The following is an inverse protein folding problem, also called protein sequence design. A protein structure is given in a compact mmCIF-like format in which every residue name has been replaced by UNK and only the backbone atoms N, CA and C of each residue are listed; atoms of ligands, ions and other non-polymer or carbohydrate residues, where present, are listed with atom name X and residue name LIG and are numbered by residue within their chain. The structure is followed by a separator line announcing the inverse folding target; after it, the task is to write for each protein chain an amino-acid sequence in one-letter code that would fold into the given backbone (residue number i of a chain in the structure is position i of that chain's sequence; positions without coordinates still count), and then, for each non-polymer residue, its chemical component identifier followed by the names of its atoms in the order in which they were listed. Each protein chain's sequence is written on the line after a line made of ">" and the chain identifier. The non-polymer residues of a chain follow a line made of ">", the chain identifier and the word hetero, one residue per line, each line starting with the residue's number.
data_IF_642284168555
#
_entry.id   IF_642284168555
#
_cell.length_a   1.000
_cell.length_b   1.000
_cell.length_c   1.000
_cell.angle_alpha   90.00
_cell.angle_beta   90.00
_cell.angle_gamma   90.00
#
_symmetry.space_group_name_H-M   'P 1'
#
loop_
_entity.id
_entity.type
_entity.pdbx_description
1 polymer ?
#
# COMPACT_ATOMS: atom_id res chain seq x y z
N UNK A 1 -8.77 -30.20 -11.85
CA UNK A 1 -9.75 -30.09 -12.06
C UNK A 1 -9.69 -28.71 -13.43
N UNK A 2 -9.50 -29.23 -14.87
CA UNK A 2 -9.52 -28.58 -16.19
C UNK A 2 -11.15 -28.70 -16.03
N UNK A 3 -11.83 -27.39 -15.73
CA UNK A 3 -13.01 -26.85 -16.82
C UNK A 3 -12.73 -26.32 -18.02
N UNK A 4 -12.67 -27.70 -18.86
CA UNK A 4 -12.96 -26.86 -20.49
C UNK A 4 -14.66 -27.22 -20.68
N UNK A 5 -14.79 -25.90 -20.57
CA UNK A 5 -16.36 -25.62 -20.77
C UNK A 5 -16.44 -25.88 -22.58
N UNK A 6 -16.30 -26.84 -23.13
CA UNK A 6 -16.59 -27.67 -24.77
C UNK A 6 -17.70 -26.87 -25.25
N UNK A 7 -18.32 -25.82 -24.91
CA UNK A 7 -19.58 -25.92 -25.76
C UNK A 7 -19.15 -23.98 -26.00
N UNK A 8 -19.62 -24.03 -27.78
CA UNK A 8 -19.57 -22.30 -28.25
C UNK A 8 -20.99 -22.12 -28.12
N UNK A 9 -21.52 -21.51 -27.11
CA UNK A 9 -22.89 -21.22 -26.59
C UNK A 9 -23.58 -20.50 -27.78
N UNK A 10 -24.10 -20.51 -28.26
CA UNK A 10 -25.40 -19.93 -28.91
C UNK A 10 -25.21 -18.59 -29.33
N UNK A 11 -25.36 -18.03 -30.21
CA UNK A 11 -25.20 -16.54 -29.70
C UNK A 11 -26.59 -15.89 -28.82
N UNK A 12 -27.56 -16.49 -28.92
CA UNK A 12 -28.69 -16.50 -27.89
C UNK A 12 -28.21 -16.96 -26.64
N UNK A 13 -27.46 -17.88 -26.20
CA UNK A 13 -27.55 -18.27 -24.91
C UNK A 13 -26.57 -17.15 -24.73
N UNK A 14 -25.58 -16.50 -24.89
CA UNK A 14 -24.63 -15.48 -24.61
C UNK A 14 -25.58 -14.32 -24.23
N UNK A 15 -26.90 -13.90 -25.15
CA UNK A 15 -27.88 -13.03 -24.88
C UNK A 15 -28.28 -13.25 -23.65
N UNK A 16 -28.89 -14.07 -23.69
CA UNK A 16 -29.80 -14.36 -22.10
C UNK A 16 -28.85 -14.66 -21.18
N UNK A 17 -27.74 -15.41 -20.79
CA UNK A 17 -26.70 -15.15 -20.19
C UNK A 17 -26.19 -13.53 -19.59
N UNK A 18 -25.62 -12.87 -20.59
CA UNK A 18 -25.44 -11.30 -20.29
C UNK A 18 -26.74 -10.63 -19.77
N UNK A 19 -27.83 -10.99 -20.26
CA UNK A 19 -29.37 -10.55 -19.98
C UNK A 19 -29.59 -10.69 -18.30
N UNK A 20 -29.66 -12.05 -17.90
CA UNK A 20 -29.77 -12.22 -16.45
C UNK A 20 -28.92 -11.68 -15.64
N UNK A 21 -27.45 -11.62 -15.75
CA UNK A 21 -25.96 -11.10 -15.12
C UNK A 21 -26.45 -9.50 -15.12
N UNK A 22 -27.08 -8.86 -16.17
CA UNK A 22 -27.28 -6.93 -15.77
C UNK A 22 -28.16 -6.99 -14.90
N UNK A 23 -29.35 -7.71 -15.32
CA UNK A 23 -30.71 -7.80 -14.67
C UNK A 23 -30.51 -7.94 -13.01
N UNK A 24 -29.66 -9.16 -12.68
CA UNK A 24 -29.38 -9.67 -11.31
C UNK A 24 -28.37 -8.20 -10.55
N UNK A 25 -27.60 -7.57 -11.39
CA UNK A 25 -26.29 -6.83 -11.42
C UNK A 25 -27.25 -5.45 -10.91
N UNK A 26 -28.19 -5.03 -11.79
CA UNK A 26 -28.94 -3.73 -11.82
C UNK A 26 -29.94 -3.84 -10.53
N UNK A 27 -30.29 -5.07 -10.23
CA UNK A 27 -30.75 -5.17 -9.03
C UNK A 27 -30.57 -5.21 -7.58
N UNK A 28 -29.20 -5.86 -7.57
CA UNK A 28 -28.60 -5.68 -6.40
C UNK A 28 -27.98 -3.83 -6.27
N UNK A 29 -28.06 -3.42 -7.79
CA UNK A 29 -26.93 -1.75 -7.77
C UNK A 29 -28.56 -1.25 -7.54
N UNK A 30 -29.67 -1.07 -6.89
CA UNK A 30 -30.84 -0.88 -7.18
C UNK A 30 -31.05 0.46 -8.09
N UNK A 31 -30.68 -0.23 -9.15
CA UNK A 31 -30.71 1.13 -10.75
C UNK A 31 -32.08 0.47 -11.34
N UNK A 32 -33.05 1.72 -11.26
CA UNK A 32 -34.30 1.92 -11.27
C UNK A 32 -34.52 2.43 -12.25
N UNK A 33 -33.54 3.69 -12.76
CA UNK A 33 -34.25 4.53 -13.97
C UNK A 33 -32.39 4.74 -14.87
N UNK A 34 -32.55 5.68 -16.14
CA UNK A 34 -31.63 5.63 -16.86
C UNK A 34 -30.58 6.72 -16.23
N UNK A 35 -30.88 7.61 -15.43
CA UNK A 35 -29.94 8.19 -14.96
C UNK A 35 -28.95 7.56 -13.99
N UNK A 36 -29.77 6.68 -13.12
CA UNK A 36 -29.03 6.30 -12.39
C UNK A 36 -28.10 4.94 -12.95
N UNK A 37 -28.80 4.51 -13.95
CA UNK A 37 -27.94 3.50 -15.05
C UNK A 37 -26.95 4.06 -15.59
N UNK A 38 -26.39 5.52 -16.28
CA UNK A 38 -25.64 6.52 -16.83
C UNK A 38 -24.37 6.63 -15.39
N UNK A 39 -24.88 6.49 -14.32
CA UNK A 39 -24.53 7.02 -13.23
C UNK A 39 -23.26 5.83 -12.88
N UNK A 40 -24.37 4.98 -12.99
CA UNK A 40 -23.38 3.39 -12.67
C UNK A 40 -22.16 3.36 -13.75
N UNK A 41 -22.37 3.54 -15.41
CA UNK A 41 -21.44 3.34 -16.50
C UNK A 41 -20.58 4.26 -15.92
N UNK A 42 -20.85 5.69 -15.49
CA UNK A 42 -19.54 6.46 -15.32
C UNK A 42 -18.91 5.68 -14.12
N UNK A 43 -19.52 5.86 -13.21
CA UNK A 43 -18.33 5.42 -11.86
C UNK A 43 -17.74 3.84 -12.56
N UNK A 44 -18.23 3.11 -13.14
CA UNK A 44 -17.50 2.20 -13.99
C UNK A 44 -16.41 2.35 -14.58
N UNK A 45 -16.70 3.32 -15.19
CA UNK A 45 -15.63 3.92 -16.14
C UNK A 45 -14.37 4.90 -15.07
N UNK A 46 -14.53 5.14 -14.36
CA UNK A 46 -13.60 5.64 -13.20
C UNK A 46 -13.16 4.54 -12.52
N UNK A 47 -13.72 3.62 -12.19
CA UNK A 47 -12.99 2.35 -11.08
C UNK A 47 -12.46 1.93 -12.16
N UNK A 48 -12.56 1.34 -13.74
CA UNK A 48 -11.70 0.63 -14.29
C UNK A 48 -10.54 1.79 -14.42
N UNK A 49 -10.28 2.84 -15.03
CA UNK A 49 -8.81 4.00 -14.65
C UNK A 49 -8.14 3.82 -13.67
N UNK A 50 -9.27 3.42 -12.86
CA UNK A 50 -7.67 3.85 -11.10
C UNK A 50 -6.92 3.03 -11.14
N UNK A 51 -6.03 3.42 -10.63
CA UNK A 51 -4.68 2.55 -10.28
C UNK A 51 -4.83 1.10 -9.33
N UNK A 52 -3.90 0.42 -9.68
CA UNK A 52 -4.34 -1.29 -8.69
C UNK A 52 -4.55 -0.51 -7.15
N UNK A 53 -3.37 0.59 -6.63
CA UNK A 53 -3.44 0.66 -5.17
C UNK A 53 -5.33 1.12 -4.89
N UNK A 54 -5.22 1.90 -5.94
CA UNK A 54 -6.88 2.71 -5.19
C UNK A 54 -7.95 1.60 -5.18
N UNK A 55 -7.34 0.55 -6.31
CA UNK A 55 -8.57 -0.57 -6.32
C UNK A 55 -8.46 -1.72 -5.07
N UNK A 56 -7.31 -1.57 -5.31
CA UNK A 56 -7.07 -3.11 -3.64
C UNK A 56 -8.00 -1.93 -2.55
N UNK A 57 -7.93 -1.03 -2.33
CA UNK A 57 -8.20 0.38 -1.11
C UNK A 57 -9.77 0.28 -0.90
N UNK A 58 -10.44 -0.06 -2.32
CA UNK A 58 -11.88 0.21 -2.12
C UNK A 58 -12.72 -0.92 -2.73
N UNK A 59 -11.95 -2.09 -2.69
CA UNK A 59 -12.82 -3.52 -3.21
C UNK A 59 -13.81 -4.14 -2.48
N UNK A 60 -13.95 -3.86 -1.23
CA UNK A 60 -15.22 -3.70 -0.68
C UNK A 60 -16.51 -3.30 -0.50
N UNK A 61 -16.23 -1.49 -1.21
CA UNK A 61 -16.59 -1.08 -1.27
C UNK A 61 -17.20 -0.37 -2.33
N UNK A 62 -17.35 -1.26 -3.75
CA UNK A 62 -17.67 -0.79 -4.93
C UNK A 62 -19.06 -0.97 -5.35
N UNK A 63 -19.44 -1.87 -4.57
CA UNK A 63 -20.93 -2.14 -4.62
C UNK A 63 -21.86 -1.22 -4.19
N UNK A 64 -21.29 -0.34 -3.61
CA UNK A 64 -21.71 0.83 -3.10
C UNK A 64 -21.55 1.96 -3.57
N UNK A 65 -21.06 1.76 -4.48
CA UNK A 65 -20.04 3.31 -5.31
C UNK A 65 -20.77 3.64 -6.68
N UNK A 66 -22.10 3.55 -6.80
CA UNK A 66 -23.40 4.02 -7.92
C UNK A 66 -22.93 5.99 -8.49
N UNK A 67 -22.71 6.37 -7.22
CA UNK A 67 -22.54 7.99 -7.70
C UNK A 67 -21.14 8.08 -8.25
N UNK A 68 -20.54 8.66 -9.87
CA UNK A 68 -19.75 8.86 -10.16
C UNK A 68 -18.60 9.66 -9.23
N UNK A 69 -19.27 11.13 -8.62
CA UNK A 69 -19.31 12.30 -8.23
C UNK A 69 -18.63 11.30 -6.81
N UNK A 70 -19.16 10.87 -5.98
CA UNK A 70 -19.02 9.86 -4.84
C UNK A 70 -17.61 9.67 -5.06
N UNK A 71 -17.35 8.72 -6.01
CA UNK A 71 -16.05 7.59 -6.30
C UNK A 71 -14.83 8.92 -6.78
N UNK A 72 -15.40 9.67 -7.71
CA UNK A 72 -14.41 11.20 -7.74
C UNK A 72 -13.75 11.47 -6.40
N UNK A 73 -14.32 11.79 -5.64
CA UNK A 73 -14.07 12.98 -4.79
C UNK A 73 -13.12 11.60 -3.38
N UNK A 74 -13.65 10.30 -3.46
CA UNK A 74 -13.42 9.20 -2.84
C UNK A 74 -11.44 9.20 -2.66
N UNK A 75 -11.64 8.61 -4.15
CA UNK A 75 -10.19 8.54 -5.38
C UNK A 75 -9.37 9.40 -5.20
N UNK A 76 -10.14 10.65 -4.92
CA UNK A 76 -8.49 11.90 -4.44
C UNK A 76 -8.43 12.07 -3.54
N UNK A 77 -9.66 12.13 -2.50
CA UNK A 77 -9.09 12.12 -1.32
C UNK A 77 -8.13 11.48 -0.74
N UNK A 78 -8.35 9.66 -0.99
CA UNK A 78 -7.85 8.87 -0.78
C UNK A 78 -5.67 9.24 -1.06
N UNK A 79 -5.70 9.83 -2.71
CA UNK A 79 -4.56 10.12 -3.28
C UNK A 79 -3.77 11.00 -2.71
N UNK A 80 -4.63 11.99 -1.84
CA UNK A 80 -4.13 13.45 -1.39
C UNK A 80 -3.67 12.72 0.09
N UNK A 81 -4.44 11.72 0.65
CA UNK A 81 -4.08 11.62 2.11
C UNK A 81 -2.21 10.79 1.84
N UNK A 82 -2.56 10.03 0.86
CA UNK A 82 -1.32 9.00 0.40
C UNK A 82 -0.06 9.68 0.16
N UNK A 83 -0.21 10.98 -0.36
CA UNK A 83 0.93 11.85 -0.89
C UNK A 83 1.42 12.38 0.54
N UNK A 84 0.58 12.57 1.77
CA UNK A 84 1.03 13.02 2.13
C UNK A 84 1.97 12.41 3.47
N UNK A 85 1.15 11.15 3.51
CA UNK A 85 1.74 10.10 4.15
C UNK A 85 3.34 9.74 3.58
N UNK A 86 3.60 9.68 2.60
CA UNK A 86 4.75 9.80 1.29
C UNK A 86 5.56 10.67 1.33
N UNK A 87 5.37 11.94 2.42
CA UNK A 87 6.14 12.94 2.32
C UNK A 87 7.54 12.30 3.20
N UNK A 88 8.80 11.91 2.49
CA UNK A 88 9.86 11.93 3.33
C UNK A 88 10.23 12.75 4.79
N UNK A 89 9.86 11.18 5.39
CA UNK A 89 10.31 12.27 7.12
C UNK A 89 12.06 12.55 6.84
N UNK A 90 11.80 13.98 6.90
CA UNK A 90 13.58 14.15 6.96
C UNK A 90 14.06 13.48 7.65
N UNK A 91 15.05 12.91 6.85
CA UNK A 91 16.52 12.13 7.64
C UNK A 91 16.74 13.41 8.32
N UNK A 92 16.36 13.66 9.78
CA UNK A 92 16.94 13.98 10.58
C UNK A 92 18.25 12.65 10.89
N UNK A 93 19.31 12.95 10.66
CA UNK A 93 20.98 12.19 10.85
C UNK A 93 20.35 11.59 12.52
N UNK A 94 20.47 11.04 12.91
CA UNK A 94 20.50 10.32 14.23
C UNK A 94 21.76 10.98 14.71
N UNK A 95 21.97 11.78 15.82
CA UNK A 95 22.87 12.57 15.95
C UNK A 95 23.34 11.05 16.96
N UNK A 96 24.21 10.11 16.66
CA UNK A 96 24.50 9.56 17.32
C UNK A 96 25.28 9.89 18.52
N UNK A 97 25.17 9.69 19.88
CA UNK A 97 26.03 10.18 21.29
C UNK A 97 26.72 9.72 21.36
N UNK A 98 28.10 10.37 21.23
CA UNK A 98 29.70 10.10 21.18
C UNK A 98 29.55 9.43 22.47
N UNK A 99 29.72 8.42 23.01
CA UNK A 99 29.64 7.56 24.72
C UNK A 99 31.80 8.00 24.17
N UNK A 100 31.98 8.85 25.01
CA UNK A 100 33.35 9.07 25.29
C UNK A 100 33.87 8.20 26.63
N UNK A 101 34.02 6.84 26.04
CA UNK A 101 34.32 6.24 27.24
C UNK A 101 35.84 6.57 28.05
N UNK A 102 35.58 7.71 29.09
CA UNK A 102 36.38 7.85 30.25
C UNK A 102 37.54 6.45 30.45
N UNK A 103 38.60 6.49 30.21
CA UNK A 103 39.35 5.49 30.94
C UNK A 103 39.88 5.55 32.09
N UNK A 104 39.22 6.47 33.15
CA UNK A 104 39.52 6.23 34.88
C UNK A 104 39.91 5.26 35.49
N UNK A 105 40.74 4.13 34.96
CA UNK A 105 41.45 3.26 36.07
C UNK A 105 42.74 3.01 35.96
N UNK A 106 43.41 4.10 36.72
CA UNK A 106 44.81 4.66 36.89
C UNK A 106 44.85 3.87 38.39
N UNK A 107 44.99 2.37 38.22
CA UNK A 107 45.28 1.99 39.97
C UNK A 107 46.84 2.39 40.40
N UNK A 108 47.58 2.64 41.24
CA UNK A 108 47.76 2.90 42.16
C UNK A 108 49.16 1.29 42.06
N UNK A 109 50.61 1.61 41.73
CA UNK A 109 51.13 1.07 42.57
C UNK A 109 52.21 1.22 42.96
N UNK A 110 52.67 1.60 44.49
CA UNK A 110 53.90 1.84 45.17
C UNK A 110 55.03 0.37 44.54
N UNK A 111 56.01 1.02 44.25
CA UNK A 111 57.53 0.14 44.35
C UNK A 111 58.48 0.86 43.40
N UNK A 112 59.05 1.54 44.60
CA UNK A 112 60.69 2.04 43.33
C UNK A 112 61.45 1.93 44.80
N UNK A 113 62.53 0.72 44.18
CA UNK A 113 63.16 0.14 44.80
C UNK A 113 64.51 -1.39 44.28
N UNK A 114 65.05 -0.49 43.54
CA UNK A 114 66.88 -0.93 43.33
C UNK A 114 66.91 -2.00 42.50
N UNK A 115 67.59 -1.50 40.80
CA UNK A 115 68.90 -2.40 40.94
C UNK A 115 69.05 -3.40 39.81
N UNK A 116 69.16 -3.73 39.05
CA UNK A 116 70.51 -4.21 38.18
C UNK A 116 70.11 -3.80 36.88
N UNK A 117 70.91 -3.61 35.97
CA UNK A 117 72.19 -3.37 35.01
C UNK A 117 72.09 -4.16 33.72
N UNK A 118 72.32 -3.48 33.03
CA UNK A 118 73.08 -3.52 31.13
C UNK A 118 72.33 -4.88 30.43
N UNK A 119 72.40 -3.60 29.14
CA UNK A 119 72.30 -4.44 27.87
C UNK A 119 73.75 -4.43 27.15
N UNK A 120 73.90 -5.52 27.02
CA UNK A 120 75.10 -5.92 25.96
C UNK A 120 74.53 -6.60 24.49
N UNK A 121 74.95 -5.76 23.53
CA UNK A 121 74.72 -6.95 22.59
C UNK A 121 76.06 -5.88 21.79
N UNK A 122 76.86 -6.49 21.47
CA UNK A 122 78.02 -6.24 20.78
C UNK A 122 78.81 -5.22 20.99
#
# INVERSE_FOLDING_TARGET
>A
MTHQKGVNPLRKDLVFELNSYFSCWLEGAEVDTFEKLKDLMIAGQITRRASSVIKAHFVDQWRQMNDPYVVASNFDQYQLARKMLRKPQQNKPFDKPSFKRTNSFRKNGKGRGKKSRRCKIK
#
